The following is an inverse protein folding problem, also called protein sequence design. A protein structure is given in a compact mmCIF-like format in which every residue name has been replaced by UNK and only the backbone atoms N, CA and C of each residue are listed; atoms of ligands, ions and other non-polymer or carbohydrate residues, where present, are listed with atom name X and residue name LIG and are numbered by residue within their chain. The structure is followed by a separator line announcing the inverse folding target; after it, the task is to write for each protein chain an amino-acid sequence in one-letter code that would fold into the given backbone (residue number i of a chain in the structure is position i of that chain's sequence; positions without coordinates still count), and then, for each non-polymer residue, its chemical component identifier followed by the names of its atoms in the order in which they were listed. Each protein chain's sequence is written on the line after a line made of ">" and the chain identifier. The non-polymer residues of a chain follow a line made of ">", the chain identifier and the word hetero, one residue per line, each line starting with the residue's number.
data_IF_373702082548
#
_entry.id   IF_373702082548
#
_cell.length_a   1.000
_cell.length_b   1.000
_cell.length_c   1.000
_cell.angle_alpha   90.00
_cell.angle_beta   90.00
_cell.angle_gamma   90.00
#
_symmetry.space_group_name_H-M   'P 1'
#
loop_
_entity.id
_entity.type
_entity.pdbx_description
1 polymer ?
#
# COMPACT_ATOMS: atom_id res chain seq x y z
N UNK A 1 -10.00 25.98 -1.87
CA UNK A 1 -9.66 25.72 -0.34
C UNK A 1 -10.20 24.56 -0.11
N UNK A 2 -9.06 23.28 -0.98
CA UNK A 2 -9.47 22.16 -1.18
C UNK A 2 -7.49 21.17 -1.04
N UNK A 3 -7.32 20.70 -0.15
CA UNK A 3 -5.47 20.05 -0.25
C UNK A 3 -5.77 18.69 0.47
N UNK A 4 -6.47 17.91 -0.20
CA UNK A 4 -6.32 16.41 0.05
C UNK A 4 -5.45 15.61 -0.08
N UNK A 5 -4.36 15.89 0.78
CA UNK A 5 -2.94 15.59 0.71
C UNK A 5 -2.89 13.53 0.95
N UNK A 6 -1.81 12.89 0.21
CA UNK A 6 -2.21 11.57 0.06
C UNK A 6 -2.52 10.79 1.06
N UNK A 7 -3.60 9.88 1.19
CA UNK A 7 -4.32 8.67 2.47
C UNK A 7 -3.08 7.47 2.00
N UNK A 8 -1.65 7.53 2.44
CA UNK A 8 -1.17 6.46 3.13
C UNK A 8 -1.27 6.02 4.36
N UNK A 9 -1.91 4.78 3.65
CA UNK A 9 -2.54 3.49 4.84
C UNK A 9 -1.07 2.48 5.09
N UNK A 10 -0.45 2.51 6.05
CA UNK A 10 0.29 1.82 6.61
C UNK A 10 0.01 0.21 7.33
N UNK A 11 0.17 -1.13 7.05
CA UNK A 11 -0.71 -2.00 7.56
C UNK A 11 0.90 -2.66 8.64
N UNK A 12 0.44 -2.95 9.63
CA UNK A 12 1.84 -3.34 10.57
C UNK A 12 1.56 -4.41 11.91
N UNK A 13 2.52 -4.46 12.10
CA UNK A 13 2.77 -6.03 13.71
C UNK A 13 3.70 -6.00 14.22
N UNK A 14 3.91 -5.40 15.50
CA UNK A 14 5.18 -5.65 16.48
C UNK A 14 5.59 -6.50 17.03
N UNK A 15 4.72 -7.33 17.91
CA UNK A 15 5.11 -8.73 18.78
C UNK A 15 6.23 -7.88 19.65
N UNK A 16 5.94 -6.91 20.43
CA UNK A 16 6.69 -6.47 21.55
C UNK A 16 8.22 -5.96 21.14
N UNK A 17 8.29 -5.83 19.73
CA UNK A 17 9.84 -5.70 19.12
C UNK A 17 9.60 -3.33 18.87
N UNK A 18 9.72 -3.28 20.20
CA UNK A 18 9.71 -1.78 20.07
C UNK A 18 10.87 -1.29 19.32
N UNK A 19 11.91 -1.40 19.40
CA UNK A 19 12.52 -0.36 18.29
C UNK A 19 12.40 -0.75 16.77
N UNK A 20 12.01 -1.94 16.30
CA UNK A 20 11.80 -2.20 15.18
C UNK A 20 9.91 -1.07 14.90
N UNK A 21 9.19 -0.84 15.57
CA UNK A 21 8.14 -0.28 15.57
C UNK A 21 8.76 1.22 15.29
N UNK A 22 9.51 1.74 15.96
CA UNK A 22 10.48 2.87 15.77
C UNK A 22 10.92 3.43 14.60
N UNK A 23 11.45 1.78 14.12
CA UNK A 23 11.88 2.13 12.60
C UNK A 23 11.24 1.96 11.57
N UNK A 24 9.93 1.66 12.04
CA UNK A 24 8.69 0.83 10.81
C UNK A 24 8.15 3.01 10.58
N UNK A 25 7.99 3.65 11.67
CA UNK A 25 7.65 5.10 11.40
C UNK A 25 8.93 6.06 11.09
N UNK A 26 10.12 5.60 11.04
CA UNK A 26 11.26 6.21 10.76
C UNK A 26 11.11 6.11 9.10
N UNK A 27 10.79 4.69 8.61
CA UNK A 27 10.44 4.36 7.05
C UNK A 27 9.70 4.78 6.26
N UNK A 28 8.08 4.67 6.95
CA UNK A 28 6.96 4.95 6.91
C UNK A 28 6.23 6.31 7.03
N UNK A 29 7.38 6.96 7.70
CA UNK A 29 7.02 8.75 8.48
C UNK A 29 5.98 8.29 10.12
N UNK A 30 6.30 9.60 10.85
CA UNK A 30 5.16 9.68 11.44
C UNK A 30 4.10 10.47 11.54
N UNK A 31 3.34 9.54 12.52
CA UNK A 31 2.01 10.42 13.20
C UNK A 31 2.11 11.82 13.08
N UNK A 32 1.17 12.54 12.80
CA UNK A 32 0.15 12.67 11.78
C UNK A 32 0.44 12.44 10.53
N UNK A 33 1.46 12.63 9.88
CA UNK A 33 1.68 12.77 8.53
C UNK A 33 1.41 11.92 7.55
N UNK A 34 1.10 10.51 8.37
CA UNK A 34 0.57 9.25 7.51
C UNK A 34 -0.66 8.22 8.03
N UNK A 35 -1.61 7.72 7.88
CA UNK A 35 -2.51 7.00 8.27
C UNK A 35 -2.03 5.51 8.61
N UNK A 36 -2.54 5.10 9.63
CA UNK A 36 -1.59 3.95 9.99
C UNK A 36 -2.96 2.67 10.32
N UNK A 37 -3.16 1.63 9.67
CA UNK A 37 -3.76 0.65 10.40
C UNK A 37 -3.07 -1.04 10.32
N UNK A 38 -2.71 -0.68 11.88
CA UNK A 38 -2.17 -2.33 12.43
C UNK A 38 -3.41 -3.20 12.52
N UNK A 39 -2.73 -4.42 11.82
CA UNK A 39 -3.42 -5.47 11.92
C UNK A 39 -3.10 -6.88 13.36
N UNK A 40 -3.44 -5.93 14.87
CA UNK A 40 -2.93 -7.06 15.85
C UNK A 40 -1.57 -7.43 15.89
N UNK A 41 -1.62 -8.23 16.99
CA UNK A 41 -0.29 -8.66 17.92
C UNK A 41 0.67 -7.63 17.87
N UNK A 42 0.26 -7.14 19.35
CA UNK A 42 0.73 -5.60 19.69
C UNK A 42 2.18 -6.11 20.68
N UNK A 43 1.29 -7.40 21.45
CA UNK A 43 2.20 -7.78 22.29
C UNK A 43 2.54 -9.57 22.51
N UNK A 44 2.94 -9.85 23.50
CA UNK A 44 3.86 -10.97 23.67
C UNK A 44 5.05 -11.51 22.52
N UNK A 45 6.25 -12.28 22.96
CA UNK A 45 7.19 -12.83 22.41
C UNK A 45 8.25 -11.88 22.07
N UNK A 46 8.15 -10.86 22.50
CA UNK A 46 9.10 -9.61 22.66
C UNK A 46 8.76 -9.27 23.98
N UNK A 47 10.13 -8.38 24.16
CA UNK A 47 10.46 -7.98 25.88
C UNK A 47 9.71 -6.37 25.82
N UNK A 48 9.04 -5.56 25.09
CA UNK A 48 8.55 -4.55 25.17
C UNK A 48 7.21 -4.39 24.20
N UNK A 49 6.24 -5.58 24.90
CA UNK A 49 5.22 -5.61 24.92
C UNK A 49 4.27 -4.15 25.18
N UNK A 50 4.62 -3.29 26.35
CA UNK A 50 4.21 -2.70 27.37
C UNK A 50 4.18 -0.86 26.65
N UNK A 51 5.66 -0.79 25.57
CA UNK A 51 5.71 0.07 25.02
C UNK A 51 5.32 0.24 23.96
N UNK A 52 5.35 -0.96 23.35
CA UNK A 52 4.78 -1.29 21.81
C UNK A 52 3.30 -0.70 21.68
N UNK A 53 2.28 -1.28 22.49
CA UNK A 53 0.93 -1.19 22.87
C UNK A 53 0.77 0.62 23.03
N UNK A 54 1.51 1.35 24.47
CA UNK A 54 1.34 2.59 25.14
C UNK A 54 1.48 3.70 23.89
N UNK A 55 2.48 3.09 22.91
CA UNK A 55 2.78 4.13 22.29
C UNK A 55 1.88 4.28 21.24
N UNK A 56 1.37 3.22 20.84
CA UNK A 56 -0.17 2.98 19.72
C UNK A 56 -1.31 3.56 20.14
N UNK A 57 -1.75 3.48 21.58
CA UNK A 57 -2.87 3.58 22.16
C UNK A 57 -2.59 5.32 22.60
N UNK A 58 -1.42 5.97 22.89
CA UNK A 58 -1.21 7.42 22.67
C UNK A 58 -1.71 8.16 21.41
N UNK A 59 -1.12 7.70 20.72
CA UNK A 59 -1.26 8.07 18.90
C UNK A 59 -2.55 7.75 18.98
N UNK A 60 -3.45 6.70 19.36
CA UNK A 60 -4.95 6.39 18.66
C UNK A 60 -5.42 7.60 19.55
N UNK A 61 -5.58 7.95 20.51
CA UNK A 61 -5.93 8.78 21.59
C UNK A 61 -5.60 10.50 20.60
N UNK A 62 -4.29 10.61 20.45
CA UNK A 62 -3.86 11.80 19.91
C UNK A 62 -4.31 12.05 18.80
N UNK A 63 -4.58 11.27 17.66
CA UNK A 63 -5.04 11.26 15.95
C UNK A 63 -6.27 9.78 15.66
N UNK A 64 -6.76 10.37 16.47
CA UNK A 64 -7.85 8.91 16.20
C UNK A 64 -8.71 8.95 14.83
N UNK A 65 -8.16 9.94 14.02
CA UNK A 65 -8.65 9.82 12.63
C UNK A 65 -7.31 8.87 11.78
N UNK A 66 -6.15 9.05 11.85
CA UNK A 66 -5.17 8.32 11.90
C UNK A 66 -4.96 7.13 12.01
N UNK A 67 -4.56 6.60 13.23
CA UNK A 67 -4.53 5.49 13.50
C UNK A 67 -5.53 4.37 14.03
N UNK A 68 -5.72 3.50 13.54
CA UNK A 68 -6.89 2.60 13.56
C UNK A 68 -5.74 1.18 13.86
N UNK A 69 -6.22 0.48 15.27
CA UNK A 69 -5.89 -0.62 15.55
C UNK A 69 -6.73 -1.68 15.50
N UNK A 70 -6.30 -2.78 14.98
CA UNK A 70 -7.20 -3.77 14.68
C UNK A 70 -6.70 -5.31 15.99
N UNK A 71 -7.97 -6.16 16.66
CA UNK A 71 -7.51 -6.67 17.30
C UNK A 71 -6.29 -8.39 16.60
N UNK A 72 -5.74 -8.63 17.35
CA UNK A 72 -4.96 -10.04 16.91
C UNK A 72 -5.58 -10.95 18.05
N UNK A 73 -4.92 -12.18 17.65
CA UNK A 73 -4.92 -13.03 18.62
C UNK A 73 -4.53 -13.13 20.01
N UNK A 74 -3.23 -12.09 20.10
CA UNK A 74 -2.48 -12.25 21.53
C UNK A 74 -2.88 -11.05 22.27
N UNK A 75 -4.19 -10.21 21.67
CA UNK A 75 -4.78 -8.97 22.54
C UNK A 75 -6.11 -10.09 23.35
N UNK A 76 -5.83 -10.94 23.78
CA UNK A 76 -6.82 -12.12 24.00
C UNK A 76 -6.11 -12.20 26.16
N UNK A 77 -6.84 -12.65 26.74
CA UNK A 77 -6.76 -13.19 28.61
C UNK A 77 -5.85 -14.46 28.13
N UNK A 78 -6.42 -15.43 27.48
CA UNK A 78 -5.70 -16.59 27.42
C UNK A 78 -4.47 -16.74 27.01
N UNK A 79 -4.19 -16.04 25.80
CA UNK A 79 -3.25 -15.83 25.10
C UNK A 79 -1.65 -15.04 25.61
N UNK A 80 -2.52 -13.80 26.07
CA UNK A 80 -0.94 -13.02 26.71
C UNK A 80 -0.69 -13.55 28.12
N UNK A 81 -1.65 -14.20 28.52
CA UNK A 81 -1.03 -15.13 30.10
C UNK A 81 -0.08 -15.82 29.73
N UNK A 82 0.45 -16.54 28.65
CA UNK A 82 1.18 -17.31 28.42
C UNK A 82 2.28 -17.26 27.34
N UNK A 83 2.00 -16.47 26.38
CA UNK A 83 2.96 -16.30 25.79
C UNK A 83 4.22 -14.89 25.98
N UNK A 84 4.06 -14.04 27.19
CA UNK A 84 4.85 -13.55 27.90
C UNK A 84 4.32 -11.73 28.07
N UNK A 85 3.50 -11.95 27.98
CA UNK A 85 3.04 -10.19 28.45
C UNK A 85 2.48 -10.02 29.41
N UNK A 86 2.12 -11.36 29.99
CA UNK A 86 1.22 -11.14 31.09
C UNK A 86 2.60 -11.06 32.24
N UNK A 87 3.67 -11.73 32.40
CA UNK A 87 4.71 -11.73 32.42
C UNK A 87 5.71 -10.29 32.84
N UNK A 88 5.76 -9.72 31.75
CA UNK A 88 5.98 -8.30 31.75
C UNK A 88 5.49 -7.26 32.63
N UNK A 89 4.27 -7.37 32.42
CA UNK A 89 3.22 -6.49 33.32
C UNK A 89 3.22 -6.70 34.38
N UNK A 90 3.43 -8.44 35.10
CA UNK A 90 3.54 -8.52 36.45
C UNK A 90 4.75 -7.99 36.89
N UNK A 91 5.68 -8.12 35.97
CA UNK A 91 7.24 -7.78 36.74
C UNK A 91 7.36 -6.66 36.71
N UNK A 92 7.05 -5.53 36.11
CA UNK A 92 7.36 -4.25 35.66
C UNK A 92 6.50 -3.60 36.63
N UNK A 93 5.08 -3.50 36.90
CA UNK A 93 4.12 -3.47 37.50
C UNK A 93 3.07 -4.29 38.05
N UNK A 94 2.10 -4.44 37.96
CA UNK A 94 1.11 -5.57 38.59
C UNK A 94 0.51 -6.06 37.86
N UNK A 95 -0.49 -7.23 38.27
CA UNK A 95 -1.40 -8.23 37.43
C UNK A 95 -3.07 -7.12 37.53
N UNK A 96 -3.17 -6.22 38.25
CA UNK A 96 -4.10 -5.32 37.59
C UNK A 96 -4.03 -4.55 36.65
N UNK A 97 -2.75 -4.29 36.21
CA UNK A 97 -2.70 -3.70 35.19
C UNK A 97 -3.15 -4.21 34.16
N UNK A 98 -2.32 -5.25 33.89
CA UNK A 98 -2.50 -6.88 32.93
C UNK A 98 -4.04 -6.71 32.55
N UNK A 99 -4.83 -6.81 33.74
CA UNK A 99 -6.20 -6.78 33.60
C UNK A 99 -6.77 -5.63 32.71
N UNK A 100 -6.49 -4.41 32.65
CA UNK A 100 -6.90 -3.27 32.50
C UNK A 100 -6.26 -3.03 30.69
N UNK A 101 -4.94 -3.94 30.21
CA UNK A 101 -4.85 -4.17 28.80
C UNK A 101 -5.83 -5.47 28.10
N UNK A 102 -6.31 -5.81 29.46
CA UNK A 102 -7.23 -7.11 28.69
C UNK A 102 -8.80 -6.38 28.69
N UNK A 103 -9.15 -5.55 28.96
CA UNK A 103 -10.29 -4.63 29.10
C UNK A 103 -9.95 -3.70 28.05
N UNK A 104 -9.13 -2.97 27.39
CA UNK A 104 -8.80 -2.19 26.29
C UNK A 104 -9.05 -3.31 24.98
N UNK A 105 -7.77 -3.91 25.19
CA UNK A 105 -7.93 -5.51 24.11
C UNK A 105 -9.68 -5.65 23.82
N UNK A 106 -10.53 -6.37 24.48
CA UNK A 106 -11.60 -6.74 24.35
C UNK A 106 -12.80 -5.66 23.28
N UNK A 107 -12.01 -4.02 23.59
CA UNK A 107 -12.95 -3.04 22.97
C UNK A 107 -12.20 -2.98 21.31
N UNK A 108 -11.10 -3.63 21.24
CA UNK A 108 -10.71 -3.36 19.90
C UNK A 108 -10.99 -3.81 18.33
N UNK A 109 -11.88 -3.55 17.71
CA UNK A 109 -11.89 -3.61 15.98
C UNK A 109 -11.22 -5.06 15.65
N UNK A 110 -12.61 -5.57 15.39
CA UNK A 110 -11.57 -6.74 14.31
C UNK A 110 -11.33 -6.95 13.15
N UNK A 111 -11.94 -6.22 12.26
CA UNK A 111 -11.75 -6.09 11.12
C UNK A 111 -11.77 -4.29 10.22
N UNK A 112 -11.46 -4.23 9.21
CA UNK A 112 -11.82 -2.52 8.48
C UNK A 112 -11.69 -3.01 7.26
N UNK A 113 -12.66 -2.08 6.50
CA UNK A 113 -12.44 -2.02 5.02
C UNK A 113 -11.83 -0.59 4.41
N UNK A 114 -11.20 -0.70 3.57
CA UNK A 114 -10.45 0.64 3.06
C UNK A 114 -11.10 0.89 1.92
N UNK A 115 -11.22 2.30 1.39
CA UNK A 115 -12.19 2.85 -0.30
C UNK A 115 -13.27 1.66 -0.49
N UNK A 116 -14.09 0.85 0.49
CA UNK A 116 -15.04 -0.21 -0.48
C UNK A 116 -14.49 -1.28 -0.73
N UNK A 117 -12.85 -1.24 -1.23
CA UNK A 117 -12.24 -2.62 -2.02
C UNK A 117 -11.29 -3.72 -1.04
N UNK A 118 -10.96 -3.20 -0.22
CA UNK A 118 -9.92 -3.68 0.41
C UNK A 118 -10.47 -4.10 2.05
N UNK A 119 -10.68 -5.21 2.02
CA UNK A 119 -11.04 -6.35 3.30
C UNK A 119 -10.11 -6.64 4.18
N UNK A 120 -9.42 -5.85 5.43
CA UNK A 120 -8.46 -5.65 6.26
C UNK A 120 -8.97 -6.80 7.71
N UNK A 121 -8.25 -7.79 8.23
CA UNK A 121 -8.25 -8.64 8.94
C UNK A 121 -7.01 -8.96 9.69
N UNK A 122 -7.04 -9.37 11.08
CA UNK A 122 -5.54 -9.80 12.10
C UNK A 122 -5.15 -11.39 10.87
N UNK A 123 -6.26 -12.57 10.98
CA UNK A 123 -6.47 -13.55 10.57
C UNK A 123 -6.82 -13.62 9.04
N UNK A 124 -7.84 -14.08 9.28
CA UNK A 124 -8.36 -14.70 7.50
C UNK A 124 -9.77 -14.58 7.38
N UNK A 125 -10.46 -15.22 7.06
CA UNK A 125 -12.23 -15.94 6.35
C UNK A 125 -12.55 -16.50 7.63
N UNK A 126 -14.05 -16.50 7.56
CA UNK A 126 -14.64 -17.26 8.80
C UNK A 126 -16.07 -18.15 7.88
N UNK A 127 -16.21 -19.47 7.98
CA UNK A 127 -17.39 -20.36 7.22
C UNK A 127 -18.54 -19.00 7.49
N UNK A 128 -18.70 -18.36 8.96
CA UNK A 128 -19.61 -17.76 9.36
C UNK A 128 -19.46 -15.86 8.65
N UNK A 129 -18.35 -15.97 8.34
CA UNK A 129 -18.20 -14.29 7.54
C UNK A 129 -19.05 -14.40 6.15
N UNK A 130 -20.09 -13.73 6.15
CA UNK A 130 -21.36 -13.91 5.02
C UNK A 130 -20.80 -12.58 3.91
N UNK A 131 -20.87 -11.41 4.53
CA UNK A 131 -19.85 -9.90 4.16
C UNK A 131 -19.56 -9.22 5.48
N UNK A 132 -18.54 -8.13 4.78
CA UNK A 132 -17.71 -7.43 6.00
C UNK A 132 -18.36 -6.77 7.02
N UNK A 133 -19.55 -6.23 6.72
CA UNK A 133 -20.75 -5.46 7.71
C UNK A 133 -21.39 -6.30 8.78
N UNK A 134 -20.89 -8.09 8.67
CA UNK A 134 -21.58 -8.93 9.40
C UNK A 134 -20.62 -8.78 10.75
N UNK A 135 -19.84 -8.25 10.78
CA UNK A 135 -18.78 -7.68 12.19
C UNK A 135 -18.90 -6.88 13.14
N UNK A 136 -19.90 -6.05 12.31
CA UNK A 136 -20.35 -4.89 13.00
C UNK A 136 -21.85 -5.60 13.84
N UNK A 137 -22.01 -6.75 13.85
CA UNK A 137 -23.13 -7.40 14.89
C UNK A 137 -22.58 -8.23 16.42
N UNK A 138 -21.56 -7.78 16.45
CA UNK A 138 -19.99 -8.15 17.21
C UNK A 138 -20.23 -7.22 18.32
N UNK A 139 -21.03 -7.55 19.55
CA UNK A 139 -21.56 -6.37 20.65
C UNK A 139 -19.72 -6.35 21.04
N UNK A 140 -18.94 -5.27 21.86
CA UNK A 140 -17.60 -4.98 22.27
C UNK A 140 -18.55 -4.28 23.63
N UNK A 141 -17.35 -4.60 24.80
CA UNK A 141 -16.32 -5.46 24.80
C UNK A 141 -16.75 -7.22 24.92
N UNK A 142 -15.92 -7.66 23.94
CA UNK A 142 -15.97 -9.06 24.04
C UNK A 142 -14.46 -9.70 24.11
N UNK A 143 -14.54 -11.23 24.61
CA UNK A 143 -13.44 -11.92 24.45
C UNK A 143 -13.24 -12.76 23.50
N UNK A 144 -12.14 -13.49 23.41
CA UNK A 144 -12.13 -14.17 22.31
C UNK A 144 -12.63 -16.09 22.30
N UNK A 145 -14.14 -16.33 22.16
CA UNK A 145 -14.47 -17.49 22.08
C UNK A 145 -13.32 -18.59 21.55
N UNK A 146 -13.37 -19.85 21.65
CA UNK A 146 -12.80 -21.35 21.34
C UNK A 146 -12.62 -21.12 19.79
N UNK A 147 -14.27 -21.00 19.42
CA UNK A 147 -14.84 -21.43 17.99
C UNK A 147 -15.66 -20.15 17.58
N UNK A 148 -16.23 -20.10 16.30
CA UNK A 148 -16.89 -19.44 15.46
C UNK A 148 -16.54 -17.96 15.18
N UNK A 149 -17.19 -16.95 14.02
CA UNK A 149 -16.53 -15.93 13.58
C UNK A 149 -15.96 -15.20 14.05
N UNK A 150 -15.65 -14.52 15.95
CA UNK A 150 -14.78 -13.82 16.62
C UNK A 150 -13.09 -14.91 16.24
N UNK A 151 -13.28 -15.73 16.85
CA UNK A 151 -12.07 -16.92 16.67
C UNK A 151 -11.41 -16.96 15.44
N UNK A 152 -12.37 -17.25 14.37
CA UNK A 152 -11.63 -17.46 12.97
C UNK A 152 -11.03 -16.11 12.51
N UNK A 153 -11.81 -14.89 12.56
CA UNK A 153 -11.17 -13.63 12.28
C UNK A 153 -10.01 -13.70 12.91
N UNK A 154 -9.33 -14.11 13.80
CA UNK A 154 -8.52 -13.73 14.77
C UNK A 154 -7.56 -15.36 14.85
N UNK A 155 -7.97 -16.14 13.92
CA UNK A 155 -7.16 -17.77 13.91
C UNK A 155 -6.71 -18.22 12.36
N UNK A 156 -7.72 -18.22 11.73
CA UNK A 156 -7.68 -18.78 10.35
C UNK A 156 -6.48 -18.30 9.52
N UNK A 157 -5.96 -19.32 8.62
CA UNK A 157 -5.03 -19.66 7.90
C UNK A 157 -5.42 -19.51 6.34
N UNK A 158 -4.86 -18.97 5.10
CA UNK A 158 -4.86 -19.40 3.71
C UNK A 158 -4.19 -20.73 3.49
N UNK A 159 -4.55 -21.70 2.98
CA UNK A 159 -3.35 -22.85 2.55
C UNK A 159 -3.55 -23.01 1.29
N UNK A 160 -2.63 -22.97 0.75
CA UNK A 160 -2.17 -24.22 -0.66
C UNK A 160 -2.63 -25.45 -0.99
N UNK A 161 -2.87 -25.30 -1.93
CA UNK A 161 -3.35 -26.75 -2.57
C UNK A 161 -4.19 -27.62 -1.60
N UNK A 162 -5.60 -26.89 -1.06
CA UNK A 162 -6.59 -27.57 -0.51
C UNK A 162 -7.77 -26.22 -1.25
N UNK A 163 -8.94 -27.11 -1.19
CA UNK A 163 -9.90 -26.34 -1.67
C UNK A 163 -11.39 -26.22 -0.61
N UNK A 164 -12.07 -25.00 -0.63
CA UNK A 164 -12.67 -25.08 0.74
C UNK A 164 -12.07 -24.90 1.80
N UNK A 165 -12.74 -25.43 2.82
CA UNK A 165 -12.02 -25.36 4.69
C UNK A 165 -11.70 -26.60 4.99
N UNK A 166 -10.82 -26.33 5.71
CA UNK A 166 -9.88 -27.43 5.99
C UNK A 166 -9.50 -27.09 7.91
N UNK A 167 -9.45 -28.30 8.78
CA UNK A 167 -9.08 -28.42 10.12
C UNK A 167 -7.22 -27.51 10.00
N UNK A 168 -7.06 -26.64 10.99
CA UNK A 168 -6.01 -25.79 11.12
C UNK A 168 -5.39 -26.76 11.94
N UNK A 169 -4.06 -26.58 11.43
CA UNK A 169 -2.75 -27.41 12.38
C UNK A 169 -2.69 -26.76 13.57
N UNK A 170 -3.38 -25.82 13.68
CA UNK A 170 -2.78 -25.01 14.91
C UNK A 170 -3.67 -25.25 16.30
N UNK A 171 -4.57 -26.14 15.59
CA UNK A 171 -5.65 -26.69 16.91
C UNK A 171 -6.49 -25.54 17.33
N UNK A 172 -7.02 -24.82 16.23
CA UNK A 172 -7.91 -23.33 16.79
C UNK A 172 -8.39 -22.93 15.49
N UNK A 173 -9.55 -22.50 14.58
CA UNK A 173 -10.22 -22.52 13.60
C UNK A 173 -10.03 -22.97 12.27
N UNK A 174 -9.85 -22.61 11.25
CA UNK A 174 -9.47 -23.38 10.17
C UNK A 174 -8.63 -22.85 9.55
N UNK A 175 -8.51 -23.84 8.13
CA UNK A 175 -7.10 -23.05 6.99
C UNK A 175 -8.63 -23.01 5.71
N UNK A 176 -8.41 -22.47 5.04
CA UNK A 176 -9.13 -22.15 3.46
C UNK A 176 -8.46 -21.62 2.21
N UNK A 177 -9.13 -22.70 1.22
CA UNK A 177 -8.55 -22.05 0.02
C UNK A 177 -8.85 -20.99 -0.92
N UNK A 178 -7.90 -20.96 -2.06
CA UNK A 178 -8.06 -19.64 -3.20
C UNK A 178 -9.24 -19.55 -3.29
N UNK A 179 -10.19 -20.56 -3.79
CA UNK A 179 -11.64 -20.47 -3.80
C UNK A 179 -12.05 -19.92 -3.10
N UNK A 180 -12.21 -19.86 -1.61
CA UNK A 180 -12.97 -19.38 -0.08
C UNK A 180 -12.46 -17.91 -0.38
N UNK A 181 -11.17 -17.06 -0.93
CA UNK A 181 -10.43 -15.80 -1.27
C UNK A 181 -11.73 -15.52 -2.45
N UNK A 182 -11.42 -16.02 -3.73
CA UNK A 182 -12.16 -15.76 -4.71
C UNK A 182 -13.51 -15.46 -4.45
N UNK A 183 -14.25 -16.23 -3.86
CA UNK A 183 -15.98 -16.35 -3.66
C UNK A 183 -16.75 -15.13 -2.54
N UNK A 184 -15.24 -14.95 -2.09
CA UNK A 184 -15.86 -13.90 -0.79
C UNK A 184 -15.32 -12.57 -1.27
N UNK A 185 -14.47 -12.55 -1.93
CA UNK A 185 -14.12 -11.32 -2.91
C UNK A 185 -15.35 -11.21 -3.93
N UNK A 186 -15.50 -11.57 -5.27
CA UNK A 186 -16.37 -11.80 -5.88
C UNK A 186 -18.01 -11.28 -5.47
N UNK A 187 -17.99 -12.03 -4.07
CA UNK A 187 -19.25 -11.86 -3.72
C UNK A 187 -19.98 -10.48 -2.96
N UNK A 188 -19.03 -9.43 -2.61
CA UNK A 188 -18.86 -8.84 -1.46
C UNK A 188 -18.29 -7.48 -2.70
N UNK A 189 -18.20 -7.36 -3.83
CA UNK A 189 -17.51 -6.71 -4.67
C UNK A 189 -16.09 -6.07 -4.16
N UNK A 190 -15.20 -6.53 -3.54
CA UNK A 190 -13.89 -6.57 -2.97
C UNK A 190 -12.97 -6.80 -3.73
N UNK A 191 -11.64 -5.84 -3.34
CA UNK A 191 -10.77 -6.80 -5.43
C UNK A 191 -9.67 -7.11 -3.82
N UNK A 192 -9.67 -7.06 -2.83
CA UNK A 192 -7.88 -7.22 -2.21
C UNK A 192 -8.41 -8.46 -0.61
N UNK A 193 -7.94 -8.66 0.01
CA UNK A 193 -7.60 -9.16 1.44
C UNK A 193 -5.79 -9.03 1.97
N UNK A 194 -6.07 -8.38 3.17
CA UNK A 194 -4.89 -7.50 3.58
C UNK A 194 -5.15 -8.49 4.94
N UNK A 195 -4.47 -9.15 5.31
CA UNK A 195 -3.97 -10.00 6.79
C UNK A 195 -2.82 -10.22 7.10
N UNK A 196 -2.36 -10.57 8.58
CA UNK A 196 -1.23 -10.89 9.20
C UNK A 196 -1.10 -12.10 9.54
N UNK A 197 -0.94 -12.87 10.61
CA UNK A 197 -0.77 -13.83 11.36
C UNK A 197 0.45 -14.93 10.98
N UNK A 198 0.78 -14.72 10.29
CA UNK A 198 1.87 -15.97 9.51
C UNK A 198 3.16 -14.96 9.09
N UNK A 199 4.23 -15.47 10.00
CA UNK A 199 5.48 -15.35 9.65
C UNK A 199 5.27 -15.88 8.21
N UNK A 200 6.35 -14.97 7.46
CA UNK A 200 6.44 -15.05 5.80
C UNK A 200 8.00 -14.35 5.34
N UNK A 201 8.40 -14.86 4.70
CA UNK A 201 9.99 -15.00 4.20
C UNK A 201 10.46 -13.11 3.97
N UNK A 202 10.25 -12.33 3.18
CA UNK A 202 9.69 -11.01 2.51
C UNK A 202 9.16 -10.08 3.83
N UNK A 203 8.76 -10.67 4.68
CA UNK A 203 7.66 -9.92 5.32
C UNK A 203 6.62 -9.61 4.89
N UNK A 204 6.13 -10.08 3.12
CA UNK A 204 4.70 -9.71 2.66
C UNK A 204 4.69 -11.17 1.78
N UNK A 205 3.60 -11.97 1.74
CA UNK A 205 3.61 -12.49 0.29
C UNK A 205 1.78 -13.10 0.02
N UNK A 206 1.98 -13.23 -1.27
CA UNK A 206 0.50 -13.08 -1.72
C UNK A 206 -0.11 -14.54 -1.91
N UNK A 207 -1.37 -14.65 -1.88
CA UNK A 207 -1.85 -15.89 -2.46
C UNK A 207 -2.99 -15.42 -3.14
N UNK A 208 -3.68 -16.40 -3.24
CA UNK A 208 -5.23 -16.53 -4.31
C UNK A 208 -4.52 -15.81 -5.76
N UNK A 209 -3.69 -15.93 -6.60
CA UNK A 209 -3.94 -15.08 -7.61
C UNK A 209 -3.36 -13.45 -7.20
N UNK A 210 -2.71 -13.16 -5.85
CA UNK A 210 -2.90 -11.84 -5.50
C UNK A 210 -3.92 -11.21 -5.14
N UNK A 211 -4.87 -11.87 -4.75
CA UNK A 211 -5.93 -11.39 -4.34
C UNK A 211 -6.21 -10.96 -2.68
N UNK A 212 -4.96 -11.86 -2.15
CA UNK A 212 -4.97 -11.85 -0.71
C UNK A 212 -3.22 -12.07 -0.77
N UNK A 213 -3.24 -10.79 0.47
CA UNK A 213 -1.52 -10.34 0.81
C UNK A 213 -1.46 -10.59 2.18
N UNK A 214 -0.65 -11.47 2.92
CA UNK A 214 0.10 -11.79 3.76
C UNK A 214 0.84 -10.79 4.38
N UNK A 215 1.07 -9.95 5.35
CA UNK A 215 1.81 -8.44 5.58
C UNK A 215 2.47 -8.98 7.30
N UNK A 216 3.94 -8.97 7.36
CA UNK A 216 4.44 -9.06 8.96
C UNK A 216 5.45 -8.34 8.93
N UNK A 217 5.36 -7.46 9.87
CA UNK A 217 6.48 -6.42 10.18
C UNK A 217 7.43 -6.26 11.15
N UNK A 218 7.00 -7.33 12.18
CA UNK A 218 8.15 -7.54 13.02
C UNK A 218 9.03 -8.67 12.59
N UNK A 219 10.91 -8.13 11.65
CA UNK A 219 11.83 -8.54 11.24
C UNK A 219 12.51 -9.64 12.16
N UNK A 220 13.28 -10.59 11.78
CA UNK A 220 14.08 -12.07 12.65
C UNK A 220 13.03 -12.16 13.74
N UNK A 221 11.86 -12.58 13.75
CA UNK A 221 10.83 -12.96 14.51
C UNK A 221 11.34 -13.73 15.33
N UNK A 222 11.45 -13.46 16.94
CA UNK A 222 11.69 -14.46 18.25
C UNK A 222 13.37 -14.91 18.22
N UNK A 223 14.28 -14.23 16.84
CA UNK A 223 15.39 -14.50 16.86
C UNK A 223 15.67 -15.65 16.39
N UNK A 224 14.47 -16.57 15.69
CA UNK A 224 14.49 -17.80 15.43
C UNK A 224 14.30 -17.79 14.22
N UNK A 225 13.39 -16.84 13.20
CA UNK A 225 13.64 -16.68 11.74
C UNK A 225 14.32 -15.59 10.97
N UNK A 226 14.77 -16.17 10.25
CA UNK A 226 15.19 -14.99 9.00
C UNK A 226 14.27 -14.27 8.34
N UNK A 227 13.21 -13.55 8.76
CA UNK A 227 12.20 -13.22 7.92
C UNK A 227 12.63 -11.57 8.05
N UNK A 228 12.17 -10.78 6.72
CA UNK A 228 12.33 -9.66 6.79
C UNK A 228 11.10 -8.82 7.77
N UNK A 229 10.49 -7.53 7.42
CA UNK A 229 9.59 -6.94 8.25
C UNK A 229 8.56 -6.15 7.16
N UNK A 230 8.08 -6.30 6.14
CA UNK A 230 7.20 -5.30 5.88
C UNK A 230 5.80 -4.14 6.18
N UNK A 231 5.50 -3.43 5.14
CA UNK A 231 4.73 -2.18 5.68
C UNK A 231 3.97 -2.29 4.12
N UNK A 232 3.03 -2.47 4.09
CA UNK A 232 2.36 -2.19 2.80
C UNK A 232 1.60 -0.63 2.64
N UNK A 233 1.83 -0.24 2.09
CA UNK A 233 1.91 1.23 1.41
C UNK A 233 0.62 1.56 0.46
N UNK A 234 -0.99 1.68 0.84
CA UNK A 234 -1.70 2.23 0.19
C UNK A 234 -1.79 3.75 -0.57
N UNK A 235 -1.73 4.18 -2.01
CA UNK A 235 -1.63 5.01 -2.60
C UNK A 235 -2.83 4.86 -3.50
N UNK A 236 -4.06 5.58 -2.97
CA UNK A 236 -5.42 6.13 -3.58
C UNK A 236 -4.67 7.34 -4.70
N UNK A 237 -4.41 7.03 -5.74
CA UNK A 237 -4.04 7.84 -7.02
C UNK A 237 -5.28 8.00 -7.27
N UNK A 238 -6.04 9.08 -7.37
CA UNK A 238 -7.47 9.84 -8.66
C UNK A 238 -6.45 9.89 -9.27
N UNK A 239 -7.07 9.20 -10.78
CA UNK A 239 -6.17 9.17 -12.37
C UNK A 239 -5.93 10.33 -12.24
N UNK A 240 -4.98 11.13 -11.95
CA UNK A 240 -4.21 12.37 -12.18
C UNK A 240 -2.50 11.62 -12.54
N UNK A 241 -2.48 11.23 -13.76
CA UNK A 241 -0.81 10.89 -13.93
C UNK A 241 0.37 10.91 -13.22
N UNK A 242 0.65 9.31 -13.16
CA UNK A 242 1.51 9.21 -12.38
C UNK A 242 2.01 8.32 -13.58
N UNK A 243 3.57 7.67 -13.59
CA UNK A 243 3.91 6.66 -14.56
C UNK A 243 4.97 5.55 -13.56
N UNK A 244 5.27 4.51 -13.93
CA UNK A 244 5.70 3.27 -13.21
C UNK A 244 6.63 3.80 -13.01
N UNK A 245 7.40 4.61 -13.26
CA UNK A 245 9.43 4.82 -12.94
C UNK A 245 8.84 5.97 -11.39
N UNK A 246 8.08 6.89 -11.42
CA UNK A 246 7.58 7.74 -10.24
C UNK A 246 7.05 6.34 -8.92
N UNK A 247 6.17 5.81 -9.16
CA UNK A 247 5.99 4.57 -8.40
C UNK A 247 7.00 4.11 -8.21
N UNK A 248 7.78 3.25 -9.21
CA UNK A 248 9.15 2.94 -8.59
C UNK A 248 10.23 3.70 -7.80
N UNK A 249 10.09 4.68 -8.07
CA UNK A 249 11.22 5.72 -7.05
C UNK A 249 10.71 6.02 -6.05
N UNK A 250 9.34 6.02 -5.64
CA UNK A 250 8.46 6.34 -4.54
C UNK A 250 8.47 4.71 -3.46
N UNK A 251 8.74 3.88 -4.46
CA UNK A 251 8.83 2.59 -3.33
C UNK A 251 10.23 2.35 -3.00
N UNK A 252 11.35 3.09 -4.09
CA UNK A 252 12.51 2.89 -3.54
C UNK A 252 13.22 3.79 -2.79
N UNK A 253 11.72 4.98 -2.65
CA UNK A 253 12.35 5.94 -1.42
C UNK A 253 11.33 5.32 -0.15
N UNK A 254 10.47 4.21 -0.16
CA UNK A 254 9.62 3.62 1.25
C UNK A 254 10.53 2.33 1.37
N UNK A 255 11.38 1.29 0.61
CA UNK A 255 12.21 0.18 0.84
C UNK A 255 13.45 1.14 1.63
N UNK A 256 13.00 0.70 3.44
CA UNK A 256 13.96 0.52 3.99
C UNK A 256 14.93 -0.01 3.39
N UNK A 257 16.31 0.34 3.79
CA UNK A 257 17.74 0.08 3.13
C UNK A 257 18.43 -1.33 4.19
N UNK A 258 18.39 -2.11 3.45
CA UNK A 258 19.02 -3.31 4.32
C UNK A 258 20.14 -2.85 5.41
N UNK A 259 20.21 -3.42 6.71
CA UNK A 259 20.78 -2.62 7.67
C UNK A 259 21.65 -2.17 7.70
N UNK A 260 21.77 -0.68 7.56
CA UNK A 260 22.94 0.07 7.48
C UNK A 260 23.36 0.29 7.91
N UNK A 261 23.45 -0.54 10.01
CA UNK A 261 23.67 -0.01 11.20
C UNK A 261 24.72 -1.04 11.60
N UNK A 262 25.42 -1.69 11.17
CA UNK A 262 26.46 -2.58 11.06
C UNK A 262 27.57 -1.81 11.12
N UNK A 263 28.16 -0.89 12.79
CA UNK A 263 29.03 0.00 13.18
C UNK A 263 28.78 1.56 12.71
N UNK A 264 27.60 1.99 12.49
CA UNK A 264 27.09 3.11 13.07
C UNK A 264 26.76 3.95 14.47
N UNK A 265 27.65 4.53 15.07
CA UNK A 265 27.75 5.37 16.67
C UNK A 265 25.63 6.53 15.92
N UNK A 266 25.02 5.77 17.10
CA UNK A 266 23.94 6.65 16.63
C UNK A 266 23.17 7.30 18.28
N UNK A 267 24.51 7.47 18.77
CA UNK A 267 24.39 8.30 20.21
C UNK A 267 23.64 9.31 19.76
N UNK A 268 23.03 10.27 20.35
CA UNK A 268 22.42 11.38 20.46
C UNK A 268 23.40 12.79 20.19
N UNK A 269 24.81 12.18 20.30
CA UNK A 269 25.75 13.21 20.57
C UNK A 269 26.33 13.23 19.08
N UNK A 270 26.83 12.18 18.08
CA UNK A 270 27.12 12.18 16.71
C UNK A 270 25.95 12.95 15.67
N UNK A 271 24.67 12.15 16.00
CA UNK A 271 24.04 13.08 15.14
C UNK A 271 23.44 14.76 15.26
N UNK A 272 24.14 15.23 16.10
CA UNK A 272 24.03 16.85 16.52
C UNK A 272 25.42 17.21 15.62
N UNK A 273 26.36 16.15 15.41
CA UNK A 273 27.70 17.01 14.79
C UNK A 273 27.79 16.54 12.88
N UNK A 274 26.93 16.28 12.78
CA UNK A 274 27.15 16.00 10.94
C UNK A 274 26.19 16.47 10.01
N UNK A 275 25.23 17.21 10.12
CA UNK A 275 24.10 17.41 9.13
C UNK A 275 24.67 17.73 7.80
N UNK A 276 23.73 17.10 6.98
CA UNK A 276 23.89 16.01 5.57
C UNK A 276 24.36 16.99 4.36
N UNK A 277 24.51 18.14 4.56
CA UNK A 277 24.55 19.39 3.07
C UNK A 277 24.82 19.03 1.71
N UNK A 278 26.02 17.93 1.40
CA UNK A 278 27.18 18.48 0.68
C UNK A 278 27.13 17.36 -0.57
N UNK A 279 25.88 16.64 -0.71
CA UNK A 279 25.96 15.63 -2.12
C UNK A 279 25.24 15.89 -3.12
N UNK A 280 24.74 16.73 -3.66
CA UNK A 280 23.92 17.18 -4.85
C UNK A 280 23.98 17.66 -5.96
N UNK A 281 25.21 17.46 -6.94
CA UNK A 281 25.78 17.86 -7.91
C UNK A 281 25.54 16.90 -9.19
N UNK A 282 25.45 15.60 -8.83
CA UNK A 282 26.24 14.58 -9.85
C UNK A 282 24.17 13.99 -10.26
N UNK A 283 23.44 14.45 -9.30
CA UNK A 283 22.01 14.09 -9.25
C UNK A 283 21.05 14.90 -10.14
N UNK A 284 21.60 16.05 -10.47
CA UNK A 284 20.96 16.77 -11.32
C UNK A 284 21.15 16.52 -12.67
N UNK A 285 22.13 15.74 -13.05
CA UNK A 285 22.63 15.40 -14.67
C UNK A 285 21.60 14.14 -15.06
N UNK A 286 21.22 13.18 -13.80
CA UNK A 286 20.72 11.67 -13.85
C UNK A 286 19.31 12.32 -14.06
N UNK A 287 19.27 13.21 -13.56
CA UNK A 287 17.36 13.44 -13.19
C UNK A 287 17.20 14.39 -14.70
N UNK A 288 18.02 14.94 -15.36
CA UNK A 288 17.61 15.43 -17.03
C UNK A 288 16.99 14.39 -17.99
N UNK A 289 18.32 13.17 -17.71
CA UNK A 289 17.55 12.45 -18.54
C UNK A 289 16.85 11.21 -18.33
N UNK A 290 16.39 10.79 -17.06
CA UNK A 290 15.55 10.60 -16.38
C UNK A 290 14.15 10.87 -17.11
N UNK A 291 14.06 12.46 -16.69
CA UNK A 291 12.51 13.02 -17.24
C UNK A 291 12.79 12.87 -18.46
N UNK A 292 13.35 12.78 -19.79
CA UNK A 292 13.53 12.71 -21.07
C UNK A 292 12.50 11.17 -21.32
N UNK A 293 13.13 10.18 -20.42
CA UNK A 293 12.61 9.08 -20.73
C UNK A 293 11.09 8.35 -19.95
N UNK A 294 10.91 9.51 -19.36
CA UNK A 294 9.91 9.33 -18.41
C UNK A 294 8.28 9.82 -18.96
N UNK A 295 8.89 11.12 -20.19
CA UNK A 295 8.12 11.53 -20.89
C UNK A 295 7.90 10.56 -21.97
N UNK A 296 8.57 10.33 -22.80
CA UNK A 296 8.62 9.23 -23.71
C UNK A 296 7.45 8.28 -23.71
N UNK A 297 8.01 7.39 -22.47
CA UNK A 297 6.83 6.31 -22.16
C UNK A 297 5.49 6.74 -21.68
N UNK A 298 5.12 7.89 -20.82
CA UNK A 298 4.15 8.23 -20.61
C UNK A 298 3.05 8.94 -22.01
N UNK A 299 3.66 8.94 -23.10
CA UNK A 299 3.29 9.54 -24.60
C UNK A 299 2.86 8.13 -25.23
N UNK A 300 3.38 7.04 -25.11
CA UNK A 300 3.52 5.59 -25.57
C UNK A 300 1.91 5.28 -24.53
N UNK A 301 2.14 5.16 -23.63
CA UNK A 301 0.95 4.94 -22.91
C UNK A 301 -0.56 5.37 -23.15
N UNK A 302 -0.76 6.85 -23.56
CA UNK A 302 -1.69 7.42 -23.63
C UNK A 302 -2.08 7.04 -24.74
N UNK A 303 -1.10 6.44 -26.02
CA UNK A 303 -1.64 6.15 -26.90
C UNK A 303 -2.02 4.87 -27.28
N UNK A 304 -2.01 4.21 -26.16
CA UNK A 304 -2.65 2.65 -25.98
C UNK A 304 -3.96 2.63 -25.02
N UNK A 305 -4.30 3.67 -24.54
CA UNK A 305 -5.61 3.82 -24.02
C UNK A 305 -6.89 4.35 -24.64
N UNK A 306 -6.66 4.91 -25.50
CA UNK A 306 -7.54 5.23 -26.78
C UNK A 306 -8.18 3.42 -26.93
N UNK A 307 -9.15 3.61 -26.56
CA UNK A 307 -10.19 2.56 -26.86
C UNK A 307 -9.79 1.03 -26.64
N UNK A 308 -10.25 0.53 -25.64
CA UNK A 308 -9.98 -0.76 -25.31
C UNK A 308 -11.37 -1.62 -25.24
N UNK A 309 -11.77 -2.49 -26.82
CA UNK A 309 -12.56 -3.45 -26.85
C UNK A 309 -11.34 -4.96 -26.66
N UNK A 310 -12.21 -5.32 -26.77
CA UNK A 310 -11.73 -7.21 -25.79
C UNK A 310 -10.69 -7.67 -26.94
N UNK A 311 -10.41 -7.53 -27.97
CA UNK A 311 -9.99 -8.45 -29.21
C UNK A 311 -8.59 -8.10 -29.76
N UNK A 312 -7.72 -7.10 -29.72
CA UNK A 312 -7.04 -6.69 -30.03
C UNK A 312 -5.61 -6.04 -28.88
N UNK A 313 -4.97 -6.95 -28.12
CA UNK A 313 -4.34 -6.68 -26.79
C UNK A 313 -2.73 -6.79 -27.15
N UNK A 314 -2.66 -8.16 -28.25
CA UNK A 314 -1.55 -7.96 -28.45
C UNK A 314 -0.50 -8.07 -29.52
N UNK A 315 -0.95 -7.17 -30.48
CA UNK A 315 -0.12 -6.92 -31.81
C UNK A 315 -0.19 -5.29 -31.52
N UNK A 316 0.78 -4.77 -31.16
CA UNK A 316 1.17 -3.28 -31.09
C UNK A 316 2.65 -3.02 -31.30
N UNK A 317 2.80 -2.35 -32.39
CA UNK A 317 4.18 -2.11 -32.66
C UNK A 317 4.46 -0.39 -32.81
N UNK A 318 5.42 0.51 -32.23
CA UNK A 318 5.62 1.68 -32.69
C UNK A 318 6.67 1.21 -34.01
N UNK A 319 6.27 1.80 -34.98
CA UNK A 319 7.39 1.36 -36.19
C UNK A 319 7.86 2.82 -37.08
N UNK A 320 7.36 4.05 -36.20
CA UNK A 320 8.38 5.00 -36.79
C UNK A 320 8.29 6.13 -35.88
N UNK A 321 8.71 7.32 -35.63
CA UNK A 321 9.12 8.47 -34.39
C UNK A 321 9.72 9.60 -35.68
N UNK A 322 8.89 10.58 -36.27
CA UNK A 322 9.46 11.82 -37.04
C UNK A 322 8.98 13.28 -36.18
N UNK A 323 10.22 13.77 -36.43
CA UNK A 323 10.07 15.50 -35.57
C UNK A 323 9.60 16.00 -36.66
N UNK A 324 8.71 16.54 -36.31
CA UNK A 324 7.98 17.47 -36.83
C UNK A 324 8.41 19.03 -36.78
N UNK A 325 8.89 20.01 -37.58
CA UNK A 325 9.58 21.14 -37.29
C UNK A 325 8.42 22.54 -37.38
N UNK A 326 7.42 21.87 -38.48
CA UNK A 326 6.28 23.03 -38.62
C UNK A 326 5.19 22.92 -37.60
N UNK A 327 4.83 24.27 -37.20
CA UNK A 327 3.93 24.65 -36.46
C UNK A 327 2.55 24.55 -37.47
N UNK A 328 1.48 24.14 -37.24
CA UNK A 328 0.12 24.42 -37.74
C UNK A 328 -0.88 25.25 -36.82
N UNK A 329 -1.68 26.10 -37.68
CA UNK A 329 -2.91 27.01 -36.49
C UNK A 329 -3.98 26.17 -36.10
N UNK A 330 -4.41 25.19 -36.40
CA UNK A 330 -4.62 24.15 -35.34
C UNK A 330 -4.40 23.91 -34.06
N UNK A 331 -2.69 23.87 -34.38
CA UNK A 331 -2.07 23.94 -32.74
C UNK A 331 -2.37 24.62 -31.44
N UNK A 332 -2.38 26.02 -32.34
CA UNK A 332 -2.33 27.47 -31.25
C UNK A 332 -3.75 27.39 -30.59
N UNK A 333 -4.65 27.25 -31.10
CA UNK A 333 -6.18 27.36 -31.03
C UNK A 333 -6.29 26.50 -29.45
N UNK A 334 -6.02 24.82 -30.17
CA UNK A 334 -5.93 23.90 -28.82
C UNK A 334 -5.50 24.29 -27.70
N UNK A 335 -3.82 24.54 -27.77
CA UNK A 335 -2.92 25.19 -27.00
C UNK A 335 -3.95 25.99 -26.17
N UNK A 336 -4.36 27.21 -26.43
CA UNK A 336 -5.23 28.65 -25.66
C UNK A 336 -6.71 27.95 -25.01
N UNK A 337 -7.06 27.17 -25.55
CA UNK A 337 -8.11 25.78 -25.20
C UNK A 337 -7.44 25.43 -23.74
N UNK A 338 -6.37 24.35 -23.72
CA UNK A 338 -6.38 23.08 -22.83
C UNK A 338 -5.20 23.50 -22.01
N UNK A 339 -4.36 24.66 -22.03
CA UNK A 339 -3.20 24.90 -21.30
C UNK A 339 -3.36 26.23 -20.47
N UNK A 340 -2.85 26.58 -19.04
CA UNK A 340 -2.94 27.42 -18.56
C UNK A 340 -1.89 28.10 -18.49
N UNK A 341 -1.73 29.66 -18.65
CA UNK A 341 -0.95 30.76 -18.90
C UNK A 341 0.17 30.56 -18.23
N UNK A 342 0.19 29.59 -17.70
CA UNK A 342 1.92 29.76 -16.56
C UNK A 342 3.03 28.11 -17.59
N UNK A 343 1.97 27.83 -19.06
CA UNK A 343 2.89 26.50 -19.28
C UNK A 343 3.48 27.25 -20.59
N UNK A 344 4.35 26.91 -21.47
CA UNK A 344 5.40 26.67 -22.64
C UNK A 344 5.78 25.76 -22.72
N UNK A 345 4.98 25.84 -24.91
CA UNK A 345 5.52 24.36 -25.31
C UNK A 345 6.95 24.78 -25.72
N UNK A 346 7.45 23.33 -25.92
CA UNK A 346 8.25 23.15 -26.33
C UNK A 346 8.94 22.50 -27.37
N UNK A 347 8.23 21.13 -27.60
CA UNK A 347 8.43 20.87 -29.43
C UNK A 347 7.16 19.76 -29.09
N UNK A 348 7.38 19.00 -30.85
CA UNK A 348 6.20 18.00 -30.92
C UNK A 348 6.62 16.89 -32.13
N UNK A 349 6.64 15.61 -32.01
CA UNK A 349 6.58 14.67 -32.46
C UNK A 349 5.41 13.62 -33.17
N UNK A 350 6.33 13.27 -34.45
CA UNK A 350 5.14 12.46 -35.30
C UNK A 350 5.58 11.28 -34.88
N UNK A 351 4.56 9.90 -33.84
CA UNK A 351 4.16 8.62 -33.75
C UNK A 351 3.60 8.09 -34.95
N UNK A 352 4.22 7.35 -35.69
CA UNK A 352 3.62 6.45 -36.07
C UNK A 352 3.50 5.08 -35.52
N UNK A 353 2.05 4.38 -35.10
CA UNK A 353 1.70 3.01 -34.76
C UNK A 353 0.66 1.97 -35.61
N UNK A 354 1.64 0.81 -35.77
CA UNK A 354 0.50 -0.31 -36.72
C UNK A 354 -0.42 -0.80 -35.00
N UNK A 355 -1.61 -0.40 -35.66
CA UNK A 355 -2.72 -0.83 -35.21
C UNK A 355 -3.39 -1.93 -35.25
N UNK A 356 -3.55 -3.51 -35.41
CA UNK A 356 -3.97 -4.66 -36.10
C UNK A 356 -4.05 -4.57 -37.47
N UNK A 357 -2.74 -4.09 -38.07
CA UNK A 357 -2.43 -4.15 -39.34
C UNK A 357 -2.96 -2.94 -40.50
N UNK A 358 -3.09 -1.99 -39.02
CA UNK A 358 -3.66 -0.33 -39.70
C UNK A 358 -2.60 0.60 -38.99
N UNK A 359 -1.54 1.43 -39.97
CA UNK A 359 -1.09 2.24 -39.29
C UNK A 359 -1.90 3.42 -39.06
N UNK A 360 -1.40 3.75 -37.93
CA UNK A 360 -1.88 5.44 -37.08
C UNK A 360 -1.14 6.34 -36.72
N UNK A 361 -1.27 7.39 -36.73
CA UNK A 361 -0.65 8.71 -36.39
C UNK A 361 -0.97 9.31 -35.05
N UNK A 362 0.01 9.79 -34.40
CA UNK A 362 -0.23 10.69 -33.28
C UNK A 362 0.68 11.71 -33.09
N UNK A 363 0.09 13.03 -33.03
CA UNK A 363 0.91 14.20 -32.23
C UNK A 363 1.72 14.10 -30.96
N UNK A 364 2.62 14.67 -30.46
CA UNK A 364 2.69 14.21 -29.22
C UNK A 364 3.62 15.80 -28.79
N UNK A 365 2.54 16.37 -28.26
CA UNK A 365 3.74 17.83 -27.48
C UNK A 365 4.43 17.43 -25.92
N UNK A 366 5.57 18.05 -25.86
CA UNK A 366 5.96 18.56 -24.49
C UNK A 366 5.57 19.89 -24.63
N UNK A 367 5.84 20.02 -23.23
CA UNK A 367 5.43 21.53 -22.28
C UNK A 367 6.45 22.08 -21.29
N UNK A 368 7.11 23.24 -21.04
CA UNK A 368 7.70 22.97 -19.44
C UNK A 368 6.53 23.81 -18.96
N UNK A 369 5.99 23.32 -17.67
CA UNK A 369 5.35 24.19 -16.46
C UNK A 369 6.03 24.52 -15.59
N UNK A 370 6.33 26.36 -15.01
CA UNK A 370 6.68 26.58 -14.36
C UNK A 370 8.64 26.54 -14.75
N UNK A 371 9.09 27.15 -13.32
CA UNK A 371 10.33 26.83 -13.50
C UNK A 371 11.44 25.56 -14.01
N UNK A 372 10.89 24.45 -13.26
CA UNK A 372 11.03 23.04 -13.20
C UNK A 372 10.51 21.94 -13.42
N UNK A 373 8.75 21.93 -13.98
CA UNK A 373 7.86 20.98 -14.64
C UNK A 373 8.24 20.61 -16.10
N UNK A 374 7.72 19.50 -16.29
CA UNK A 374 7.84 19.33 -17.88
C UNK A 374 6.27 18.32 -17.89
N UNK A 375 5.93 18.00 -18.92
CA UNK A 375 4.75 17.22 -19.43
C UNK A 375 4.15 17.18 -20.73
N UNK A 376 3.33 15.95 -21.14
CA UNK A 376 3.02 15.70 -22.60
C UNK A 376 2.20 15.56 -22.68
N UNK A 377 1.56 16.21 -23.82
CA UNK A 377 -0.05 15.68 -24.88
C UNK A 377 0.17 14.88 -25.39
N UNK A 378 -1.13 13.80 -25.56
CA UNK A 378 -1.02 13.33 -26.88
C UNK A 378 -2.41 13.47 -27.85
N UNK A 379 -2.05 13.60 -29.23
CA UNK A 379 -3.20 13.74 -30.20
C UNK A 379 -3.85 13.21 -31.08
N UNK A 380 -4.46 12.17 -31.41
CA UNK A 380 -5.00 11.22 -32.50
C UNK A 380 -4.58 12.63 -33.98
N UNK A 381 -4.41 11.91 -34.91
CA UNK A 381 -4.26 12.94 -36.16
C UNK A 381 -5.47 12.68 -37.14
N UNK A 382 -6.06 12.01 -37.40
CA UNK A 382 -7.92 10.86 -38.27
C UNK A 382 -8.51 11.70 -36.98
N UNK A 383 -9.15 12.12 -37.69
CA UNK A 383 -10.56 12.68 -37.26
C UNK A 383 -11.64 11.90 -36.71
N UNK A 384 -11.38 10.64 -36.94
CA UNK A 384 -12.73 9.43 -36.48
C UNK A 384 -11.63 9.42 -34.96
N UNK A 385 -10.45 9.30 -34.88
CA UNK A 385 -9.50 9.08 -33.60
C UNK A 385 -9.93 9.97 -32.80
N UNK A 386 -10.33 11.77 -32.82
CA UNK A 386 -10.64 12.33 -31.95
C UNK A 386 -12.14 12.36 -31.54
N UNK A 387 -12.70 12.16 -32.03
CA UNK A 387 -14.43 11.92 -31.98
C UNK A 387 -14.00 10.83 -30.69
N UNK A 388 -13.82 9.95 -30.89
CA UNK A 388 -13.70 8.52 -29.93
C UNK A 388 -12.77 9.18 -28.80
N UNK A 389 -11.76 10.08 -28.55
CA UNK A 389 -10.97 10.52 -27.77
C UNK A 389 -12.73 11.54 -26.90
N UNK A 390 -12.95 12.28 -27.65
CA UNK A 390 -13.12 13.50 -26.87
C UNK A 390 -14.87 12.69 -26.30
N UNK A 391 -15.57 11.62 -26.75
CA UNK A 391 -16.14 10.83 -25.68
C UNK A 391 -15.69 9.83 -24.57
N UNK A 392 -14.58 9.57 -24.24
CA UNK A 392 -13.98 9.17 -23.03
C UNK A 392 -13.59 9.93 -22.07
N UNK A 393 -13.04 11.02 -22.62
CA UNK A 393 -12.59 12.66 -21.51
C UNK A 393 -13.87 13.18 -20.50
N UNK A 394 -15.42 13.27 -21.65
CA UNK A 394 -16.67 13.70 -21.29
C UNK A 394 -17.71 12.87 -21.02
N UNK A 395 -17.43 11.69 -20.97
CA UNK A 395 -18.52 11.08 -20.24
C UNK A 395 -18.25 9.72 -18.91
#
# INVERSE_FOLDING_TARGET
>A
MYVSLCRLHNVVRSHGQYADLLRLFQCGGFPPEHQYLFLGDYVDRGNYGIECFCLLACYKVKYPDRIFLLRGNHESGPISRIYGFYDEVKRRFNVKLWKTFIETFNLLPLAAVIEDKIFCVHAGLSPDLITPESVNRIQRPTEVPEEGLVCDLLWSDPESGITGWAENDRGVSYTFGADIVSNFLEKNDLDLIVRAHQVVEDGYEFFAQRQMVTVFSAPHYCGEFDNAGAMMSLMFVFPAFRSDEWVRRLVDEHVCPSPVLDGVDLTPAYMAANPSAALYTNKARETREQIRRALFRHSLFKIQNVEVTNECRSDRVLTSIVHNKQTSFTRDILDSIVNEKSTKFVREEIWELDRCGTTRKYAVRYYREGDDGFSSKVFPLAIADKVAMLKYYFT
#
